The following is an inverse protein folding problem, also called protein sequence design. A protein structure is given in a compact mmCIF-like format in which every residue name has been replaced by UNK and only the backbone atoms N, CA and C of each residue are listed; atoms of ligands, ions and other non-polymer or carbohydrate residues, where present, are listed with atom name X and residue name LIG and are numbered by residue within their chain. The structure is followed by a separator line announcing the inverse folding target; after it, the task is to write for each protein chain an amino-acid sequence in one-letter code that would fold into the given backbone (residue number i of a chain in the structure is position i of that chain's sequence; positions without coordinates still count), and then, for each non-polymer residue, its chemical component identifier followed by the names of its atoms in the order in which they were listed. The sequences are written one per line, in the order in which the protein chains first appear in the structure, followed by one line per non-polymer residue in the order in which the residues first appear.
data_IF_278424929651
#
_entry.id   IF_278424929651
#
_cell.length_a   1.000
_cell.length_b   1.000
_cell.length_c   1.000
_cell.angle_alpha   90.00
_cell.angle_beta   90.00
_cell.angle_gamma   90.00
#
_symmetry.space_group_name_H-M   'P 1'
#
loop_
_entity.id
_entity.type
_entity.pdbx_description
1 polymer ?
#
# COMPACT_ATOMS: atom_id res chain seq x y z
N UNK A 1 -4.10 -16.80 32.08
CA UNK A 1 -3.51 -16.96 30.79
C UNK A 1 -2.61 -16.18 30.26
N UNK A 2 -1.01 -16.42 30.30
CA UNK A 2 -0.05 -15.38 29.45
C UNK A 2 -0.48 -15.33 28.35
N UNK A 3 -0.71 -14.87 27.38
CA UNK A 3 -1.42 -14.04 26.23
C UNK A 3 0.77 -14.12 25.78
N UNK A 4 0.80 -15.09 24.56
CA UNK A 4 2.07 -15.47 24.26
C UNK A 4 2.25 -14.19 23.52
N UNK A 5 2.84 -13.16 23.36
CA UNK A 5 3.40 -12.03 22.09
C UNK A 5 3.66 -12.83 20.78
N UNK A 6 2.69 -12.71 19.70
CA UNK A 6 2.99 -12.85 18.57
C UNK A 6 4.10 -12.34 17.87
N UNK A 7 5.08 -13.14 17.45
CA UNK A 7 6.24 -12.54 16.90
C UNK A 7 5.91 -11.56 15.64
N UNK A 8 5.28 -10.59 16.15
CA UNK A 8 5.52 -9.12 15.22
C UNK A 8 6.67 -8.29 15.05
N UNK A 9 7.44 -7.41 13.97
CA UNK A 9 7.89 -6.55 13.79
C UNK A 9 7.92 -5.51 14.89
N UNK A 10 8.30 -4.77 15.51
CA UNK A 10 8.41 -3.64 16.58
C UNK A 10 7.88 -2.40 15.88
N UNK A 11 9.34 -2.39 14.71
CA UNK A 11 9.11 -1.37 13.79
C UNK A 11 7.88 -1.15 13.14
N UNK A 12 7.01 0.12 12.90
CA UNK A 12 5.89 0.58 12.61
C UNK A 12 6.54 1.69 10.80
N UNK A 13 5.94 1.20 10.03
CA UNK A 13 6.63 2.13 8.76
C UNK A 13 5.16 2.89 8.41
N UNK A 14 4.20 3.05 9.35
CA UNK A 14 3.00 3.91 9.11
C UNK A 14 3.09 4.38 10.66
N UNK A 15 3.03 5.61 10.63
CA UNK A 15 3.62 6.68 12.10
C UNK A 15 1.91 6.65 12.33
N UNK A 16 1.59 7.09 13.64
CA UNK A 16 0.47 7.85 14.24
C UNK A 16 0.43 9.06 13.25
N UNK A 17 -1.35 9.39 13.21
CA UNK A 17 -1.48 10.90 12.46
C UNK A 17 -1.66 10.73 11.24
N UNK A 18 -2.62 9.51 10.95
CA UNK A 18 -3.61 9.25 9.77
C UNK A 18 -4.80 10.14 9.88
N UNK A 19 -5.75 9.84 9.07
CA UNK A 19 -6.78 10.84 9.02
C UNK A 19 -8.02 10.02 8.81
N UNK A 20 -8.01 8.65 8.99
CA UNK A 20 -9.03 7.49 8.77
C UNK A 20 -10.29 7.93 10.14
N UNK A 21 -11.37 7.52 9.95
CA UNK A 21 -12.11 7.08 10.81
C UNK A 21 -11.61 6.35 12.30
N UNK A 22 -12.41 7.17 13.18
CA UNK A 22 -11.88 5.98 14.62
C UNK A 22 -12.34 4.30 14.41
N UNK A 23 -11.40 3.62 14.64
CA UNK A 23 -11.28 2.05 14.75
C UNK A 23 -11.49 1.70 13.25
N UNK A 24 -10.79 2.31 12.22
CA UNK A 24 -10.89 2.45 10.63
C UNK A 24 -9.96 0.89 10.80
N UNK A 25 -10.50 -0.38 9.86
CA UNK A 25 -9.92 -1.67 9.36
C UNK A 25 -9.09 -1.67 8.53
N UNK A 26 -9.40 -0.52 7.81
CA UNK A 26 -8.16 -0.35 6.75
C UNK A 26 -6.92 0.32 7.45
N UNK A 27 -7.18 0.87 8.26
CA UNK A 27 -5.61 1.22 8.87
C UNK A 27 -4.46 0.27 9.72
N UNK A 28 -5.69 -0.52 10.23
CA UNK A 28 -5.46 -1.84 10.85
C UNK A 28 -4.50 -2.49 9.92
N UNK A 29 -5.23 -3.11 8.62
CA UNK A 29 -4.32 -3.88 7.23
C UNK A 29 -3.33 -3.17 7.21
N UNK A 30 -3.33 -1.89 6.85
CA UNK A 30 -2.27 -1.49 6.46
C UNK A 30 -0.69 -1.35 7.27
N UNK A 31 -0.79 -1.05 8.47
CA UNK A 31 -0.16 -1.33 9.15
C UNK A 31 0.39 -2.40 9.57
N UNK A 32 -0.45 -3.71 9.91
CA UNK A 32 0.15 -4.95 9.90
C UNK A 32 0.58 -5.79 8.26
N UNK A 33 0.62 -5.01 7.41
CA UNK A 33 0.48 -5.28 5.95
C UNK A 33 2.20 -5.04 5.75
N UNK A 34 1.84 -3.43 6.27
CA UNK A 34 3.69 -2.56 6.28
C UNK A 34 4.93 -3.80 6.70
N UNK A 35 4.23 -4.39 8.44
CA UNK A 35 4.98 -5.13 9.08
C UNK A 35 5.47 -5.96 8.58
N UNK A 36 4.41 -6.86 7.83
CA UNK A 36 4.91 -8.34 6.42
C UNK A 36 6.02 -8.02 5.46
N UNK A 37 5.37 -6.78 4.74
CA UNK A 37 6.48 -6.10 3.93
C UNK A 37 7.55 -5.41 3.81
N UNK A 38 8.11 -4.73 5.34
CA UNK A 38 8.71 -4.53 5.56
C UNK A 38 9.60 -2.95 4.80
N UNK A 39 10.71 -2.14 4.88
CA UNK A 39 11.40 -0.81 4.53
C UNK A 39 11.48 -1.25 3.15
N UNK A 40 11.79 -2.47 2.44
CA UNK A 40 12.02 -2.81 1.06
C UNK A 40 10.43 -2.56 -0.03
N UNK A 41 9.47 -1.40 0.80
CA UNK A 41 8.30 -1.59 0.12
C UNK A 41 7.79 -0.14 -0.29
N UNK A 42 7.65 -0.13 -1.90
CA UNK A 42 6.82 0.93 -2.88
C UNK A 42 5.33 0.97 -2.63
N UNK A 43 5.03 1.61 -2.45
CA UNK A 43 2.92 1.44 -2.56
C UNK A 43 2.30 2.20 -3.60
N UNK A 44 1.45 1.85 -4.33
CA UNK A 44 0.62 2.58 -5.32
C UNK A 44 -0.39 2.91 -4.92
N UNK A 45 -1.18 3.38 -4.89
CA UNK A 45 -2.34 3.82 -4.22
C UNK A 45 -3.80 4.42 -5.15
N UNK A 46 -4.58 3.83 -5.43
CA UNK A 46 -5.47 4.71 -6.50
C UNK A 46 -5.98 5.04 -5.78
N UNK A 47 -6.92 6.42 -6.34
CA UNK A 47 -8.13 7.41 -5.78
C UNK A 47 -9.21 6.70 -4.66
N UNK A 48 -8.81 6.45 -3.20
CA UNK A 48 -9.88 5.66 -2.67
C UNK A 48 -9.84 6.68 -1.40
N UNK A 49 -10.36 6.01 -0.08
CA UNK A 49 -9.96 6.36 1.15
C UNK A 49 -8.65 6.61 1.00
N UNK A 50 -7.61 5.50 0.88
CA UNK A 50 -6.80 5.33 0.99
C UNK A 50 -5.79 6.40 0.57
N UNK A 51 -6.01 7.35 -0.15
CA UNK A 51 -5.37 8.67 -1.18
C UNK A 51 -5.37 9.50 -0.04
N UNK A 52 -6.25 9.70 0.76
CA UNK A 52 -6.41 11.05 1.68
C UNK A 52 -6.06 10.59 3.24
N UNK A 53 -5.89 9.51 3.55
CA UNK A 53 -5.73 8.73 4.42
C UNK A 53 -4.50 8.51 5.46
N UNK A 54 -2.96 9.05 4.75
CA UNK A 54 -1.79 9.38 5.08
C UNK A 54 -1.87 10.52 5.77
N UNK A 55 -2.52 11.53 5.16
CA UNK A 55 -2.27 13.09 5.70
C UNK A 55 -2.76 13.90 4.79
N UNK A 56 -3.11 14.97 5.28
CA UNK A 56 -2.86 16.34 4.12
C UNK A 56 -1.65 16.65 3.65
N UNK A 57 -1.35 17.00 2.72
CA UNK A 57 0.15 17.59 2.29
C UNK A 57 -0.15 19.01 2.53
N UNK A 58 1.41 18.96 3.13
CA UNK A 58 2.94 18.17 2.53
C UNK A 58 3.36 17.01 3.64
N UNK A 59 2.08 16.68 4.73
CA UNK A 59 2.49 15.30 5.99
C UNK A 59 1.64 14.04 5.06
N UNK A 60 2.16 13.12 5.67
CA UNK A 60 2.15 11.42 5.18
C UNK A 60 2.73 10.77 7.03
N UNK A 61 2.58 9.62 7.25
CA UNK A 61 2.23 9.39 7.83
C UNK A 61 3.36 7.97 7.56
N UNK A 62 3.20 7.45 6.25
CA UNK A 62 4.18 6.69 5.35
C UNK A 62 5.72 7.27 5.61
N UNK A 63 6.50 5.77 6.28
CA UNK A 63 7.69 6.15 6.56
C UNK A 63 8.60 5.13 5.08
N UNK A 64 7.90 5.08 4.07
CA UNK A 64 7.98 4.14 2.60
C UNK A 64 7.96 5.06 1.47
N UNK A 65 7.94 4.70 0.03
CA UNK A 65 7.45 5.77 -0.80
C UNK A 65 6.60 5.18 -1.30
N UNK A 66 5.45 6.02 -1.50
CA UNK A 66 4.08 5.62 -2.01
C UNK A 66 4.04 6.74 -2.92
N UNK A 67 2.74 6.15 -4.07
CA UNK A 67 2.41 7.22 -5.60
C UNK A 67 0.66 7.16 -5.09
N UNK A 68 0.39 8.55 -5.35
CA UNK A 68 -1.19 8.32 -5.53
C UNK A 68 -1.69 8.05 -7.10
N UNK A 69 -2.21 7.60 -7.27
CA UNK A 69 -2.55 7.26 -9.22
C UNK A 69 -4.16 7.51 -9.52
N UNK A 70 -4.95 7.23 -10.63
CA UNK A 70 -6.12 7.59 -10.87
C UNK A 70 -7.04 6.22 -10.37
N UNK A 71 -8.22 6.26 -10.15
CA UNK A 71 -8.78 5.29 -9.34
C UNK A 71 -8.76 3.97 -10.66
N UNK A 72 -8.91 3.30 -11.68
CA UNK A 72 -9.03 2.77 -12.15
C UNK A 72 -7.36 2.11 -12.81
N UNK A 73 -5.72 2.28 -12.54
CA UNK A 73 -4.86 2.27 -12.56
C UNK A 73 -4.05 1.37 -11.70
N UNK A 74 -4.87 0.92 -11.00
CA UNK A 74 -3.40 0.27 -9.68
C UNK A 74 -2.94 -0.89 -10.49
N UNK A 75 -3.26 -1.85 -11.18
CA UNK A 75 -2.59 -2.53 -11.70
C UNK A 75 -1.66 -2.27 -12.78
N UNK A 76 -1.63 -1.60 -13.48
CA UNK A 76 -0.86 -0.87 -14.86
C UNK A 76 0.09 -0.09 -14.06
N UNK A 77 0.17 0.08 -12.83
CA UNK A 77 0.93 1.41 -12.39
C UNK A 77 2.06 0.18 -11.52
N UNK A 78 1.61 -0.42 -10.97
CA UNK A 78 2.47 -1.47 -9.85
C UNK A 78 3.34 -2.28 -11.12
N UNK A 79 2.70 -2.87 -12.00
CA UNK A 79 3.53 -3.56 -13.57
C UNK A 79 4.41 -2.47 -13.74
N UNK A 80 4.61 -1.35 -14.24
CA UNK A 80 5.03 -0.35 -14.26
C UNK A 80 6.24 -0.16 -13.25
N UNK A 81 6.01 -0.44 -11.87
CA UNK A 81 6.90 0.13 -11.02
C UNK A 81 7.71 -1.02 -11.25
N UNK A 82 7.19 -2.13 -10.97
CA UNK A 82 8.21 -3.64 -11.00
C UNK A 82 9.24 -3.59 -12.27
N UNK A 83 8.33 -3.33 -13.44
CA UNK A 83 9.44 -3.23 -14.79
C UNK A 83 10.62 -2.31 -14.77
N UNK A 84 10.22 -1.27 -14.25
CA UNK A 84 11.33 -0.22 -14.08
C UNK A 84 12.39 -0.36 -12.80
N UNK A 85 12.53 -1.26 -11.71
CA UNK A 85 12.44 -1.95 -10.87
C UNK A 85 13.89 -3.35 -11.52
N UNK A 86 13.06 -3.66 -12.55
CA UNK A 86 13.68 -5.22 -12.90
C UNK A 86 14.90 -4.75 -13.81
N UNK A 87 14.31 -3.16 -14.93
CA UNK A 87 15.54 -2.82 -15.47
C UNK A 87 16.97 -1.99 -15.04
N UNK A 88 16.69 -2.13 -13.71
CA UNK A 88 17.72 -1.33 -12.55
C UNK A 88 18.38 -2.89 -12.36
N UNK A 89 17.98 -3.99 -12.31
CA UNK A 89 18.25 -5.31 -11.54
C UNK A 89 17.95 -5.11 -9.60
N UNK A 90 17.34 -4.61 -9.29
CA UNK A 90 16.44 -4.54 -7.89
C UNK A 90 14.95 -5.11 -8.12
N UNK A 91 15.65 -6.86 -7.79
CA UNK A 91 14.76 -7.68 -7.35
C UNK A 91 13.68 -8.03 -6.04
N UNK A 92 14.88 -6.88 -4.89
CA UNK A 92 14.76 -7.11 -3.76
C UNK A 92 14.14 -6.21 -3.00
N UNK A 93 12.64 -5.65 -3.75
CA UNK A 93 11.98 -4.30 -3.39
C UNK A 93 10.46 -5.21 -3.99
N UNK A 94 9.39 -4.94 -2.63
CA UNK A 94 8.57 -5.21 -2.53
C UNK A 94 7.61 -3.79 -3.80
N UNK A 95 6.71 -4.36 -4.46
CA UNK A 95 5.82 -3.11 -5.39
C UNK A 95 4.72 -3.86 -5.06
N UNK A 96 3.83 -2.85 -3.90
CA UNK A 96 2.23 -3.53 -3.61
C UNK A 96 1.16 -1.96 -3.86
N UNK A 97 0.46 -2.67 -4.76
CA UNK A 97 -1.02 -1.89 -5.18
C UNK A 97 -2.30 -2.31 -4.11
N UNK A 98 -2.16 -0.90 -3.54
CA UNK A 98 -3.00 -1.02 -2.27
C UNK A 98 -4.63 0.10 -2.64
N UNK A 99 -5.61 -1.12 -3.14
CA UNK A 99 -7.06 -0.37 -3.72
C UNK A 99 -7.71 -0.87 -2.95
N UNK A 100 -9.08 -0.11 -2.86
CA UNK A 100 -9.98 -0.70 -2.04
C UNK A 100 -11.23 -1.20 -3.53
N UNK A 101 -12.19 -1.88 -2.69
CA UNK A 101 -13.30 -2.28 -3.77
C UNK A 101 -13.57 -1.93 -4.74
N UNK A 102 -13.87 -0.99 -4.94
CA UNK A 102 -14.04 0.17 -6.51
C UNK A 102 -12.80 -0.26 -6.93
N UNK A 103 -11.39 -0.15 -6.65
CA UNK A 103 -10.46 0.02 -7.53
C UNK A 103 -9.92 -1.59 -7.72
N UNK A 104 -10.51 -2.74 -7.28
CA UNK A 104 -9.94 -4.76 -7.35
C UNK A 104 -11.22 -4.61 -8.51
N UNK A 105 -12.22 -4.79 -7.48
CA UNK A 105 -13.64 -6.12 -8.45
C UNK A 105 -14.59 -4.72 -8.93
N UNK A 106 -13.98 -3.08 -9.59
CA UNK A 106 -15.51 -2.25 -10.47
C UNK A 106 -14.13 -2.01 -11.38
N UNK A 107 -14.08 -0.47 -11.27
CA UNK A 107 -13.38 0.56 -12.02
C UNK A 107 -11.58 -0.10 -12.79
N UNK A 108 -11.06 -0.19 -11.66
CA UNK A 108 -9.47 -1.05 -11.66
C UNK A 108 -9.83 -2.47 -12.05
N UNK A 109 -10.51 -3.17 -12.56
CA UNK A 109 -10.30 -4.70 -12.42
C UNK A 109 -9.60 -5.38 -13.79
N UNK A 110 -9.92 -4.02 -14.74
CA UNK A 110 -9.44 -4.41 -16.28
C UNK A 110 -8.07 -4.16 -16.03
N UNK A 111 -7.01 -2.84 -15.18
CA UNK A 111 -5.80 -2.97 -15.17
C UNK A 111 -5.35 -4.27 -14.05
N UNK A 112 -6.39 -4.79 -13.03
CA UNK A 112 -5.80 -5.95 -12.07
C UNK A 112 -5.32 -7.37 -13.18
N UNK A 113 -6.58 -7.26 -13.68
CA UNK A 113 -6.30 -8.80 -14.72
C UNK A 113 -5.30 -8.07 -15.83
N UNK A 114 -4.93 -7.35 -16.15
CA UNK A 114 -4.02 -6.99 -17.37
C UNK A 114 -2.61 -7.20 -16.56
N UNK A 115 -2.49 -7.09 -15.33
CA UNK A 115 -1.17 -7.43 -14.37
C UNK A 115 -1.10 -8.90 -14.29
N UNK A 116 -1.93 -9.43 -14.20
CA UNK A 116 -1.84 -11.14 -13.84
C UNK A 116 -1.51 -12.08 -15.25
N UNK A 117 -1.60 -11.35 -15.81
CA UNK A 117 -1.38 -11.76 -17.59
C UNK A 117 0.24 -12.06 -17.89
#
# INVERSE_FOLDING_TARGET
MAVKKLPLPEEELMDPGHVGCLGCGGCHAMRYTLKATGPRTIISIPACCWAVMPGVYPNTCFNIPHVNTAFEVTGASISGIRAALDARGKEDITVMGWAGDGGTADIGIQALSGMVE
#
